data_IF_487361258748
#
_entry.id   IF_487361258748
#
_cell.length_a   1.000
_cell.length_b   1.000
_cell.length_c   1.000
_cell.angle_alpha   90.00
_cell.angle_beta   90.00
_cell.angle_gamma   90.00
#
_symmetry.space_group_name_H-M   'P 1'
#
loop_
_entity.id
_entity.type
_entity.pdbx_description
1 polymer ?
#
# COMPACT_ATOMS: atom_id res chain seq x y z
N UNK A 1 5.44 -11.47 24.42
CA UNK A 1 4.79 -11.35 22.72
C UNK A 1 5.61 -10.51 22.67
N UNK A 2 6.74 -11.29 21.24
CA UNK A 2 7.57 -10.38 20.76
C UNK A 2 6.91 -9.52 19.22
N UNK A 3 6.16 -8.35 19.85
CA UNK A 3 5.24 -7.53 18.93
C UNK A 3 6.72 -6.74 17.58
N UNK A 4 6.18 -6.75 16.14
CA UNK A 4 7.16 -6.32 15.34
C UNK A 4 5.86 -5.46 14.83
N UNK A 5 7.13 -4.03 14.04
CA UNK A 5 6.36 -2.79 13.59
C UNK A 5 6.02 -3.15 11.75
N UNK A 6 4.81 -3.06 11.63
CA UNK A 6 4.41 -3.72 10.49
C UNK A 6 4.06 -2.00 9.50
N UNK A 7 4.38 -2.03 8.15
CA UNK A 7 3.75 -0.86 6.77
C UNK A 7 3.22 -1.56 6.09
N UNK A 8 2.35 -1.63 5.80
CA UNK A 8 1.68 -2.09 4.96
C UNK A 8 0.82 -0.90 3.76
N UNK A 9 1.33 -1.12 2.51
CA UNK A 9 0.80 -0.08 1.59
C UNK A 9 0.24 -0.67 0.57
N UNK A 10 -1.12 0.32 0.60
CA UNK A 10 -2.10 -0.41 -0.70
C UNK A 10 -2.03 1.52 -2.14
N UNK A 11 -2.46 0.70 -2.83
CA UNK A 11 -2.55 1.53 -4.13
C UNK A 11 -3.27 0.92 -5.20
N UNK A 12 -4.29 1.69 -6.22
CA UNK A 12 -4.89 1.09 -7.35
C UNK A 12 -6.15 0.46 -6.64
N UNK A 13 -6.66 0.40 -5.93
CA UNK A 13 -8.15 -0.15 -4.80
C UNK A 13 -9.16 0.80 -5.58
N UNK A 14 -9.20 0.80 -6.63
CA UNK A 14 -10.51 1.53 -7.06
C UNK A 14 -10.92 1.29 -8.38
N UNK A 15 -12.53 1.39 -8.35
CA UNK A 15 -13.16 0.68 -9.85
C UNK A 15 -14.32 2.06 -10.17
N UNK A 16 -14.59 2.15 -11.25
CA UNK A 16 -16.10 2.99 -11.70
C UNK A 16 -17.32 3.15 -10.87
N UNK A 17 -17.24 1.41 -10.00
CA UNK A 17 -18.28 1.70 -9.26
C UNK A 17 -18.75 2.22 -8.04
N UNK A 18 -17.59 3.34 -7.89
CA UNK A 18 -17.66 4.51 -6.79
C UNK A 18 -16.60 4.02 -5.69
N UNK A 19 -15.78 3.13 -5.72
CA UNK A 19 -14.87 2.36 -4.91
C UNK A 19 -13.46 3.04 -4.64
N UNK A 20 -13.06 2.82 -3.81
CA UNK A 20 -11.46 3.98 -3.62
C UNK A 20 -11.02 3.21 -3.06
N UNK A 21 -9.19 3.52 -2.61
CA UNK A 21 -8.11 2.77 -2.26
C UNK A 21 -8.56 3.32 -0.34
N UNK A 22 -9.22 4.61 -0.33
CA UNK A 22 -8.95 5.08 0.66
C UNK A 22 -10.30 4.09 1.63
N UNK A 23 -11.38 4.07 1.06
CA UNK A 23 -12.29 3.16 1.68
C UNK A 23 -12.16 1.93 1.85
N UNK A 24 -11.42 1.45 0.94
CA UNK A 24 -10.59 -0.12 1.13
C UNK A 24 -9.20 0.31 2.65
N UNK A 25 -8.72 1.32 2.30
CA UNK A 25 -8.28 1.21 3.50
C UNK A 25 -8.78 1.42 5.10
N UNK A 26 -9.96 1.98 5.01
CA UNK A 26 -10.78 2.08 6.43
C UNK A 26 -11.21 1.27 6.81
N UNK A 27 -12.04 -0.02 5.72
CA UNK A 27 -12.68 -1.51 5.62
C UNK A 27 -11.35 -1.73 6.87
N UNK A 28 -10.24 -2.36 5.81
CA UNK A 28 -8.68 -2.69 6.51
C UNK A 28 -8.49 -2.32 7.99
N UNK A 29 -8.47 -1.11 8.00
CA UNK A 29 -8.23 -0.32 9.43
C UNK A 29 -9.69 -1.49 10.25
N UNK A 30 -10.62 -1.29 10.37
CA UNK A 30 -11.28 -1.82 11.03
C UNK A 30 -11.45 -3.27 10.64
N UNK A 31 -11.30 -4.24 9.98
CA UNK A 31 -10.70 -5.65 10.65
C UNK A 31 -9.57 -5.45 11.23
N UNK A 32 -8.21 -4.83 11.27
CA UNK A 32 -7.05 -5.12 12.23
C UNK A 32 -7.51 -4.72 13.46
N UNK A 33 -8.36 -3.49 13.88
CA UNK A 33 -8.35 -2.79 14.89
C UNK A 33 -9.67 -4.27 15.88
N UNK A 34 -9.89 -4.88 15.24
CA UNK A 34 -10.73 -5.99 15.85
C UNK A 34 -9.64 -7.10 16.14
N UNK A 35 -8.36 -7.35 15.62
CA UNK A 35 -7.42 -8.09 16.20
C UNK A 35 -6.23 -7.43 16.84
N UNK A 36 -6.68 -6.57 17.62
CA UNK A 36 -5.96 -6.22 18.69
C UNK A 36 -4.84 -5.37 18.29
N UNK A 37 -4.47 -4.99 16.97
CA UNK A 37 -3.19 -3.96 16.55
C UNK A 37 -2.38 -2.82 17.46
N UNK A 38 -1.90 -2.21 17.50
CA UNK A 38 -0.99 -0.92 18.21
C UNK A 38 -1.13 -0.19 17.06
N UNK A 39 -1.94 0.60 16.74
CA UNK A 39 -1.94 1.46 15.27
C UNK A 39 -0.36 3.06 15.94
N UNK A 40 0.50 2.79 15.29
CA UNK A 40 1.64 4.15 15.44
C UNK A 40 1.34 5.48 14.89
N UNK A 41 0.17 5.43 14.01
CA UNK A 41 -0.28 6.54 13.40
C UNK A 41 -1.35 6.39 12.46
N UNK A 42 -2.09 7.80 12.05
CA UNK A 42 -3.50 8.06 11.05
C UNK A 42 -2.84 6.79 10.12
N UNK A 43 -3.87 6.32 9.44
CA UNK A 43 -3.28 6.15 7.58
C UNK A 43 -3.10 7.53 6.98
N UNK A 44 -1.96 6.85 6.44
CA UNK A 44 -0.69 8.04 5.69
C UNK A 44 -1.28 8.04 4.03
N UNK A 45 -2.01 9.14 3.77
CA UNK A 45 -2.55 9.23 2.55
C UNK A 45 -1.39 10.08 1.36
N UNK A 46 -0.82 9.44 0.63
CA UNK A 46 0.79 9.86 -0.29
C UNK A 46 -0.14 10.15 -1.82
N UNK A 47 0.25 11.25 -1.92
CA UNK A 47 -0.17 12.14 -3.41
C UNK A 47 0.98 11.53 -3.75
N UNK A 48 1.23 10.84 -5.12
CA UNK A 48 2.48 10.78 -6.00
C UNK A 48 1.96 11.70 -7.74
N UNK A 49 3.12 11.35 -8.37
CA UNK A 49 2.84 12.27 -9.07
C UNK A 49 1.46 13.01 -10.00
N UNK A 50 1.53 14.15 -10.07
CA UNK A 50 -0.33 13.86 -10.85
C UNK A 50 -0.21 13.88 -12.10
N UNK A 51 1.12 13.81 -12.95
CA UNK A 51 1.44 13.84 -14.19
C UNK A 51 1.14 13.18 -15.00
N UNK A 52 0.87 11.21 -14.20
CA UNK A 52 0.76 10.29 -14.52
C UNK A 52 -0.47 9.70 -15.66
N UNK A 53 -0.20 9.38 -16.88
CA UNK A 53 -1.25 9.17 -17.59
C UNK A 53 -1.78 8.15 -16.92
N UNK A 54 -1.45 7.15 -16.59
CA UNK A 54 -2.43 5.63 -16.41
C UNK A 54 -3.48 5.77 -14.99
N UNK A 55 -3.57 7.15 -14.47
CA UNK A 55 -4.36 7.37 -13.47
C UNK A 55 -5.76 8.03 -13.46
N UNK A 56 -6.78 7.14 -13.21
CA UNK A 56 -7.82 7.76 -12.81
C UNK A 56 -7.68 8.89 -11.41
N UNK A 57 -8.36 10.13 -11.71
CA UNK A 57 -7.83 11.29 -11.11
C UNK A 57 -7.51 10.98 -9.43
N UNK A 58 -5.96 11.75 -9.23
CA UNK A 58 -6.06 11.52 -7.45
C UNK A 58 -4.62 11.18 -7.25
N UNK A 59 -4.24 10.22 -8.36
CA UNK A 59 -2.59 9.60 -7.99
C UNK A 59 -2.54 9.28 -6.33
N UNK A 60 -3.45 8.30 -5.33
CA UNK A 60 -3.33 8.25 -4.25
C UNK A 60 -2.89 6.92 -3.76
N UNK A 61 -1.99 6.87 -2.35
CA UNK A 61 -2.01 5.68 -2.37
C UNK A 61 -1.87 5.98 -0.63
N UNK A 62 -1.85 4.64 -0.29
CA UNK A 62 -2.10 4.67 1.48
C UNK A 62 -1.25 3.81 2.20
N UNK A 63 -0.82 4.26 3.23
CA UNK A 63 -0.10 3.61 4.09
C UNK A 63 -1.01 3.00 5.61
N UNK A 64 -0.80 2.06 6.13
CA UNK A 64 -1.16 1.59 7.75
C UNK A 64 0.00 1.53 8.51
N UNK A 65 0.26 1.99 9.51
CA UNK A 65 1.70 1.34 10.22
C UNK A 65 0.90 1.18 11.61
N UNK A 66 1.17 0.42 12.35
CA UNK A 66 1.40 -0.61 13.21
C UNK A 66 1.95 -1.52 13.58
N UNK A 67 2.23 -2.21 15.31
CA UNK A 67 2.54 -3.52 15.85
C UNK A 67 1.32 -4.12 15.89
N UNK A 68 1.90 -5.37 15.52
CA UNK A 68 1.44 -6.86 15.72
C UNK A 68 2.03 -7.61 15.87
N UNK A 69 1.77 -8.91 16.66
CA UNK A 69 2.25 -10.06 16.48
C UNK A 69 2.89 -10.58 15.35
N UNK A 70 4.04 -11.51 15.64
CA UNK A 70 4.48 -11.76 13.92
C UNK A 70 3.16 -12.68 13.22
N UNK A 71 2.85 -13.94 14.04
CA UNK A 71 1.50 -14.29 12.97
C UNK A 71 0.36 -13.55 12.51
N UNK A 72 0.11 -12.19 13.16
CA UNK A 72 -0.55 -11.65 12.95
C UNK A 72 -1.14 -11.37 11.05
N UNK A 73 0.10 -11.08 10.30
CA UNK A 73 0.56 -10.85 8.96
C UNK A 73 0.31 -12.15 8.19
N UNK A 74 0.97 -13.08 8.67
CA UNK A 74 0.87 -14.23 7.66
C UNK A 74 -0.82 -15.14 8.00
N UNK A 75 -1.53 -14.59 8.80
CA UNK A 75 -3.25 -15.28 8.80
C UNK A 75 -3.90 -14.39 8.56
N UNK A 76 -3.36 -12.45 8.05
CA UNK A 76 -4.61 -11.72 7.43
C UNK A 76 -4.34 -11.66 6.34
N UNK A 77 -3.21 -11.74 5.87
CA UNK A 77 -2.54 -11.80 3.87
C UNK A 77 -3.70 -12.48 3.01
N UNK A 78 -3.90 -13.98 3.48
CA UNK A 78 -5.06 -14.40 2.98
C UNK A 78 -6.99 -14.17 3.08
N UNK A 79 -6.65 -12.93 3.92
CA UNK A 79 -8.51 -12.30 4.40
C UNK A 79 -8.27 -10.87 3.46
N UNK A 80 -7.13 -10.27 3.91
CA UNK A 80 -6.90 -8.98 2.43
C UNK A 80 -6.63 -8.97 1.49
N UNK A 81 -6.42 -10.10 0.89
CA UNK A 81 -6.46 -10.76 -0.51
C UNK A 81 -7.67 -10.71 -1.14
N UNK A 82 -8.21 -12.25 -0.15
CA UNK A 82 -9.99 -12.15 -0.52
C UNK A 82 -10.83 -10.50 -0.44
N UNK A 83 -10.55 -9.88 0.52
CA UNK A 83 -11.04 -8.44 0.92
C UNK A 83 -10.98 -7.75 -0.55
N UNK A 84 -9.65 -7.88 -1.24
CA UNK A 84 -9.60 -6.78 -2.52
C UNK A 84 -9.94 -7.57 -3.58
N UNK A 85 -10.27 -8.80 -3.48
CA UNK A 85 -10.86 -9.65 -4.42
C UNK A 85 -12.32 -9.07 -4.21
N UNK A 86 -13.45 -9.32 -3.13
CA UNK A 86 -14.30 -9.19 -3.06
C UNK A 86 -15.07 -8.04 -3.24
N UNK A 87 -13.95 -6.68 -2.88
CA UNK A 87 -14.22 -5.05 -2.96
C UNK A 87 -14.26 -4.66 -4.60
N UNK A 88 -13.17 -4.93 -5.52
CA UNK A 88 -13.30 -4.23 -6.80
C UNK A 88 -13.72 -5.23 -8.14
N UNK A 89 -14.61 -4.69 -9.38
CA UNK A 89 -14.59 -5.35 -10.08
C UNK A 89 -12.95 -5.81 -11.09
N UNK A 90 -12.71 -6.57 -10.87
CA UNK A 90 -11.65 -7.31 -11.74
C UNK A 90 -11.72 -7.45 -12.91
N UNK A 91 -13.09 -7.39 -13.14
CA UNK A 91 -13.31 -7.23 -15.24
C UNK A 91 -12.39 -5.72 -14.99
N UNK A 92 -12.73 -4.48 -14.79
CA UNK A 92 -12.23 -3.63 -14.90
C UNK A 92 -10.23 -3.22 -15.66
N UNK A 93 -10.28 -2.95 -16.71
CA UNK A 93 -8.69 -3.05 -16.87
C UNK A 93 -7.79 -2.53 -16.20
N UNK A 94 -8.56 -0.85 -15.80
CA UNK A 94 -7.89 0.01 -15.19
C UNK A 94 -7.77 -0.56 -13.49
N UNK A 95 -8.33 -1.24 -12.78
CA UNK A 95 -8.14 -1.75 -11.79
C UNK A 95 -6.88 -2.39 -11.73
N UNK A 96 -5.24 -2.02 -10.70
CA UNK A 96 -4.32 -2.97 -10.99
C UNK A 96 -3.68 -2.81 -9.36
N UNK A 97 -4.80 -3.61 -8.48
CA UNK A 97 -4.61 -3.58 -7.20
C UNK A 97 -3.22 -3.75 -6.60
N UNK A 98 -1.98 -3.17 -5.82
CA UNK A 98 -1.33 -3.50 -4.70
C UNK A 98 -0.86 -3.37 -3.72
N UNK A 99 -0.08 -4.15 -3.18
CA UNK A 99 -0.01 -4.26 -1.80
C UNK A 99 0.83 -4.78 -1.10
N UNK A 100 1.78 -3.99 -0.65
CA UNK A 100 3.34 -4.31 0.06
C UNK A 100 3.09 -4.18 1.82
N UNK A 101 3.53 -5.15 2.00
CA UNK A 101 3.84 -5.49 3.64
C UNK A 101 5.28 -5.70 3.89
N UNK A 102 5.69 -4.82 4.55
CA UNK A 102 6.97 -4.93 5.36
C UNK A 102 7.19 -5.26 7.02
N UNK A 103 7.76 -6.18 7.57
CA UNK A 103 8.20 -5.79 8.57
C UNK A 103 9.42 -5.71 9.59
N UNK A 104 9.92 -5.59 8.44
CA UNK A 104 11.33 -5.13 8.50
C UNK A 104 11.59 -3.82 7.97
N UNK A 105 11.92 -2.68 8.93
CA UNK A 105 11.84 -1.20 8.91
C UNK A 105 12.63 -0.74 7.08
N UNK A 106 11.85 0.69 7.22
CA UNK A 106 11.77 1.34 5.54
C UNK A 106 13.19 1.29 5.13
N UNK A 107 13.90 0.46 4.23
CA UNK A 107 15.23 1.00 4.02
C UNK A 107 15.17 2.24 2.86
N UNK A 108 16.93 2.74 3.17
CA UNK A 108 16.97 4.18 1.99
C UNK A 108 16.96 3.84 0.99
N UNK A 109 16.60 2.99 0.07
CA UNK A 109 16.26 2.52 -1.23
C UNK A 109 14.25 2.37 -1.07
N UNK A 110 13.69 2.55 -0.78
CA UNK A 110 12.40 2.39 -0.30
C UNK A 110 12.14 4.24 -0.28
N UNK A 111 12.60 4.27 0.79
CA UNK A 111 12.43 6.20 0.78
C UNK A 111 12.59 7.01 -0.36
N UNK A 112 14.19 6.06 -0.91
CA UNK A 112 14.41 7.08 -2.28
C UNK A 112 13.57 6.76 -3.39
N UNK A 113 12.73 6.04 -3.47
CA UNK A 113 11.93 5.01 -4.56
C UNK A 113 10.20 6.12 -4.22
N UNK A 114 10.30 6.06 -2.87
CA UNK A 114 8.91 6.83 -2.62
C UNK A 114 9.20 8.05 -3.05
N UNK A 115 10.32 8.84 -2.50
CA UNK A 115 10.58 10.13 -2.89
C UNK A 115 10.46 10.83 -4.53
N UNK A 116 11.17 9.95 -5.78
CA UNK A 116 11.07 9.90 -6.65
C UNK A 116 9.70 9.45 -7.77
N UNK A 117 8.60 8.69 -6.95
CA UNK A 117 7.52 8.35 -7.45
C UNK A 117 6.62 9.95 -7.50
N UNK A 118 6.87 11.06 -6.54
CA UNK A 118 6.15 11.78 -6.40
C UNK A 118 6.13 12.92 -7.85
N UNK A 119 7.36 12.91 -8.64
CA UNK A 119 7.65 13.89 -9.88
C UNK A 119 8.34 13.06 -11.14
N UNK A 120 8.89 11.34 -10.71
CA UNK A 120 9.05 10.68 -11.33
C UNK A 120 7.95 9.68 -12.11
N UNK A 121 7.89 9.25 -13.42
CA UNK A 121 7.11 7.83 -14.15
C UNK A 121 8.75 6.90 -13.87
N UNK A 122 7.67 6.23 -12.85
CA UNK A 122 8.89 5.03 -12.70
C UNK A 122 8.03 3.62 -12.83
N UNK A 123 9.21 2.63 -13.45
CA UNK A 123 8.79 1.51 -13.97
C UNK A 123 8.23 0.57 -12.89
N UNK A 124 7.47 -0.27 -13.00
CA UNK A 124 7.04 -1.42 -12.04
C UNK A 124 8.45 -2.25 -11.55
N UNK A 125 8.87 -2.94 -12.53
CA UNK A 125 10.31 -3.63 -12.90
C UNK A 125 10.79 -3.15 -11.42
N UNK A 126 11.24 -1.78 -11.44
CA UNK A 126 11.90 -1.05 -10.40
C UNK A 126 11.42 -1.11 -8.89
N UNK A 127 10.17 -1.33 -9.03
CA UNK A 127 9.52 -1.57 -7.47
C UNK A 127 9.23 -3.37 -7.29
N UNK A 128 9.55 -4.20 -8.18
CA UNK A 128 9.28 -5.79 -8.15
C UNK A 128 10.76 -5.82 -7.71
N UNK A 129 12.04 -5.06 -7.89
CA UNK A 129 13.21 -5.42 -7.70
C UNK A 129 13.19 -5.00 -6.50
N UNK A 130 12.57 -4.07 -6.10
CA UNK A 130 13.33 -3.56 -4.45
C UNK A 130 12.38 -4.55 -3.77
N UNK A 131 11.02 -4.57 -3.87
CA UNK A 131 10.31 -5.95 -3.52
C UNK A 131 10.84 -7.26 -3.02
N UNK A 132 11.63 -7.83 -3.96
CA UNK A 132 12.53 -9.09 -3.71
C UNK A 132 13.76 -8.68 -3.41
N UNK A 133 14.59 -7.89 -3.69
CA UNK A 133 15.55 -7.11 -2.38
C UNK A 133 15.69 -7.27 -0.94
N UNK A 134 14.25 -6.71 -0.72
CA UNK A 134 13.96 -6.23 0.88
C UNK A 134 13.36 -7.54 1.22
N UNK A 135 13.37 -8.71 0.50
CA UNK A 135 12.22 -9.89 0.98
C UNK A 135 10.91 -9.12 1.46
N UNK A 136 10.27 -7.75 0.90
CA UNK A 136 8.82 -7.59 1.39
C UNK A 136 7.78 -8.95 0.77
N UNK A 137 6.29 -8.63 1.54
CA UNK A 137 5.46 -9.36 1.28
C UNK A 137 4.89 -8.93 0.17
N UNK A 138 3.71 -9.32 -0.57
CA UNK A 138 3.18 -8.09 -1.64
C UNK A 138 2.28 -9.68 -2.57
N UNK A 139 1.12 -8.74 -2.71
CA UNK A 139 0.09 -9.08 -3.48
C UNK A 139 -0.40 -8.16 -4.61
N UNK A 140 -0.48 -8.50 -5.94
CA UNK A 140 -1.10 -7.78 -7.17
C UNK A 140 -2.00 -8.53 -7.92
N UNK A 141 -3.07 -7.49 -8.46
CA UNK A 141 -3.64 -8.21 -9.70
C UNK A 141 -3.19 -7.23 -11.08
N UNK A 142 -3.72 -8.03 -12.18
CA UNK A 142 -3.91 -7.20 -13.39
C UNK A 142 -2.39 -6.76 -13.54
N UNK A 143 -2.08 -5.94 -13.87
CA UNK A 143 -0.78 -5.30 -14.43
C UNK A 143 0.68 -5.29 -13.05
N UNK A 144 -0.60 -5.03 -12.01
CA UNK A 144 1.13 -5.09 -11.35
C UNK A 144 0.77 -3.05 -10.52
N UNK A 145 0.68 -2.42 -11.51
CA UNK A 145 1.30 -1.06 -11.32
C UNK A 145 0.98 -0.44 -9.75
N UNK A 146 -0.45 -1.23 -9.35
CA UNK A 146 -0.49 -0.58 -7.59
C UNK A 146 0.72 -1.10 -7.04
N UNK A 147 1.80 -1.89 -6.90
CA UNK A 147 2.66 -2.29 -6.61
C UNK A 147 3.71 -0.81 -6.12
N UNK A 148 3.59 -0.12 -7.43
CA UNK A 148 4.52 1.14 -7.21
C UNK A 148 4.14 2.42 -6.43
N UNK A 149 2.46 2.47 -6.40
CA UNK A 149 1.87 3.33 -5.37
C UNK A 149 2.18 2.75 -3.90
N UNK A 150 1.85 1.55 -3.58
CA UNK A 150 2.20 0.35 -2.19
C UNK A 150 3.23 0.99 -1.94
N UNK A 151 4.48 0.53 -2.89
CA UNK A 151 5.68 0.61 -2.19
C UNK A 151 6.10 2.03 -1.54
N UNK A 152 5.56 2.89 -2.76
CA UNK A 152 5.72 4.82 -2.75
C UNK A 152 5.24 5.06 -1.38
N UNK A 153 4.12 4.59 -1.10
CA UNK A 153 2.87 4.37 0.33
C UNK A 153 3.87 4.67 1.56
N UNK A 154 4.70 3.52 1.41
CA UNK A 154 5.57 2.90 2.67
C UNK A 154 6.47 3.38 3.23
N UNK A 155 7.25 3.91 1.91
CA UNK A 155 8.57 4.82 1.93
C UNK A 155 8.38 6.24 2.55
N UNK A 156 7.28 6.91 2.48
CA UNK A 156 7.08 8.23 2.76
C UNK A 156 6.39 8.21 4.07
N UNK A 157 7.34 8.71 4.91
CA UNK A 157 6.65 8.74 6.30
C UNK A 157 6.14 10.49 6.99
N UNK A 158 6.13 10.43 5.84
CA UNK A 158 5.47 11.96 6.42
C UNK A 158 6.46 12.71 7.48
N UNK A 159 7.92 12.62 7.38
CA UNK A 159 8.54 13.63 9.02
C UNK A 159 8.82 14.87 8.28
N UNK A 160 8.54 15.26 7.52
CA UNK A 160 9.04 16.30 6.92
C UNK A 160 7.78 17.36 6.86
N UNK A 161 7.20 17.82 5.89
CA UNK A 161 5.60 18.53 6.07
C UNK A 161 4.61 17.66 5.76
N UNK A 162 3.63 18.13 6.12
CA UNK A 162 2.18 17.10 6.11
C UNK A 162 0.84 18.00 6.89
N UNK A 163 -0.42 17.29 5.82
CA UNK A 163 -1.81 17.79 6.26
C UNK A 163 -2.92 17.04 6.64
N UNK A 164 -3.68 17.55 7.95
CA UNK A 164 -4.76 16.37 8.06
C UNK A 164 -5.95 16.74 7.48
#
# INVERSE_FOLDING_TARGET
MNSTELHVGLDDIDDPGGRCTTHFASLLVELLSNLSVEWLDYPNLIRLNPGIPFRTRGNGAVALRFKADVDTISKTLPIIEQMIHDYIDETYPNTNPGLVITDSGISEDIRKFSHQAIWRTIPIQLAQRLITRNNLTSFSLGNGRGLVGALSAIGNTLSDDYTF
#
